data_IF_516162377008
#
_entry.id   IF_516162377008
#
_cell.length_a   1.000
_cell.length_b   1.000
_cell.length_c   1.000
_cell.angle_alpha   90.00
_cell.angle_beta   90.00
_cell.angle_gamma   90.00
#
_symmetry.space_group_name_H-M   'P 1'
#
loop_
_entity.id
_entity.type
_entity.pdbx_description
1 polymer ?
#
# COMPACT_ATOMS: atom_id res chain seq x y z
N UNK A 1 -26.21 -10.04 -8.02
CA UNK A 1 -27.04 -9.23 -7.20
C UNK A 1 -27.57 -8.09 -7.52
N UNK A 2 -28.16 -7.33 -6.78
CA UNK A 2 -29.17 -6.56 -7.20
C UNK A 2 -28.95 -5.08 -6.70
N UNK A 3 -28.63 -4.21 -7.43
CA UNK A 3 -28.61 -2.76 -7.03
C UNK A 3 -29.79 -2.29 -6.53
N UNK A 4 -29.30 -0.98 -5.09
CA UNK A 4 -30.29 -0.95 -4.09
C UNK A 4 -30.91 0.26 -4.71
N UNK A 5 -30.13 0.92 -5.22
CA UNK A 5 -31.33 2.25 -6.05
C UNK A 5 -32.09 1.99 -6.97
N UNK A 6 -31.52 1.14 -8.06
CA UNK A 6 -32.29 1.50 -9.17
C UNK A 6 -32.90 -0.09 -10.12
N UNK A 7 -32.24 -1.40 -8.81
CA UNK A 7 -32.68 -2.58 -9.55
C UNK A 7 -32.46 -3.50 -10.46
N UNK A 8 -31.48 -3.07 -11.12
CA UNK A 8 -30.75 -3.13 -11.64
C UNK A 8 -29.87 -4.27 -11.42
N UNK A 9 -29.84 -5.57 -11.68
CA UNK A 9 -28.86 -6.95 -11.94
C UNK A 9 -27.64 -6.52 -11.98
N UNK A 10 -26.85 -6.94 -11.12
CA UNK A 10 -25.30 -6.98 -11.19
C UNK A 10 -25.00 -7.83 -11.66
N UNK A 11 -23.86 -8.00 -12.03
CA UNK A 11 -23.34 -9.29 -12.56
C UNK A 11 -21.69 -8.89 -11.83
N UNK A 12 -20.66 -10.39 -11.56
CA UNK A 12 -19.45 -10.52 -11.62
C UNK A 12 -18.39 -10.00 -12.60
N UNK A 13 -17.86 -8.95 -12.11
CA UNK A 13 -16.83 -8.66 -13.82
C UNK A 13 -15.74 -7.94 -13.51
N UNK A 14 -15.17 -7.84 -14.29
CA UNK A 14 -13.99 -7.08 -13.89
C UNK A 14 -13.85 -5.99 -15.06
N UNK A 15 -13.62 -4.38 -14.47
CA UNK A 15 -13.65 -3.33 -14.97
C UNK A 15 -12.20 -2.01 -14.69
N UNK A 16 -12.07 -1.43 -15.75
CA UNK A 16 -10.89 -0.51 -15.61
C UNK A 16 -11.51 0.54 -14.22
N UNK A 17 -10.10 0.63 -13.57
CA UNK A 17 -10.59 1.96 -12.79
C UNK A 17 -9.18 2.80 -12.59
N UNK A 18 -9.21 4.31 -12.87
CA UNK A 18 -7.86 5.01 -12.68
C UNK A 18 -8.10 5.80 -11.14
N UNK A 19 -6.94 5.20 -10.62
CA UNK A 19 -6.74 6.31 -9.38
C UNK A 19 -5.76 7.34 -9.54
N UNK A 20 -5.70 8.69 -8.88
CA UNK A 20 -5.14 9.56 -9.27
C UNK A 20 -4.51 10.19 -8.03
N UNK A 21 -3.86 10.83 -7.98
CA UNK A 21 -2.78 11.28 -6.93
C UNK A 21 -2.06 12.06 -7.47
N UNK A 22 -1.98 13.68 -6.85
CA UNK A 22 -1.83 14.64 -7.11
C UNK A 22 -0.76 14.73 -8.66
N UNK A 23 -1.91 14.52 -9.47
CA UNK A 23 -1.30 14.56 -10.94
C UNK A 23 -1.22 13.54 -12.03
N UNK A 24 -0.83 12.48 -10.92
CA UNK A 24 -0.17 10.87 -11.39
C UNK A 24 -1.70 10.30 -11.01
N UNK A 25 -1.43 9.18 -12.04
CA UNK A 25 -2.58 8.14 -12.48
C UNK A 25 -2.05 7.54 -12.24
N UNK A 26 -2.85 5.76 -12.22
CA UNK A 26 -2.67 4.56 -12.40
C UNK A 26 -4.25 3.82 -12.85
N UNK A 27 -4.23 3.21 -14.00
CA UNK A 27 -5.28 2.48 -14.15
C UNK A 27 -5.16 0.94 -14.05
N UNK A 28 -5.84 0.24 -12.60
CA UNK A 28 -5.86 -0.86 -12.48
C UNK A 28 -7.36 -1.91 -12.96
N UNK A 29 -7.56 -2.83 -12.80
CA UNK A 29 -8.17 -3.81 -13.38
C UNK A 29 -9.14 -4.14 -11.94
N UNK A 30 -10.55 -3.96 -11.43
CA UNK A 30 -11.34 -3.68 -10.90
C UNK A 30 -12.34 -4.64 -10.38
N UNK A 31 -12.37 -6.33 -9.79
CA UNK A 31 -13.67 -7.59 -9.80
C UNK A 31 -14.23 -6.23 -9.03
N UNK A 32 -15.62 -6.90 -9.19
CA UNK A 32 -16.88 -6.18 -8.67
C UNK A 32 -17.93 -6.80 -9.45
N UNK A 33 -19.36 -6.49 -8.43
CA UNK A 33 -20.42 -6.64 -9.06
C UNK A 33 -20.48 -5.12 -10.16
N UNK A 34 -21.42 -5.76 -11.39
CA UNK A 34 -21.52 -4.32 -12.17
C UNK A 34 -22.63 -4.33 -12.79
N UNK A 35 -23.54 -2.97 -13.20
CA UNK A 35 -24.56 -3.10 -14.15
C UNK A 35 -24.21 -3.40 -15.43
N UNK A 36 -24.88 -3.55 -16.18
CA UNK A 36 -24.67 -3.52 -17.77
C UNK A 36 -24.70 -2.69 -18.51
N UNK A 37 -25.08 -1.38 -17.90
CA UNK A 37 -25.50 0.16 -18.16
C UNK A 37 -24.40 1.30 -18.07
N UNK A 38 -23.50 0.52 -17.10
CA UNK A 38 -22.28 2.20 -16.73
C UNK A 38 -21.25 0.80 -15.75
N UNK A 39 -19.86 1.57 -15.07
CA UNK A 39 -19.08 0.99 -14.57
C UNK A 39 -18.96 1.33 -12.97
N UNK A 40 -20.31 1.76 -12.68
CA UNK A 40 -20.76 1.85 -11.14
C UNK A 40 -21.16 1.08 -10.37
N UNK A 41 -20.23 0.05 -9.81
CA UNK A 41 -20.30 -1.60 -9.74
C UNK A 41 -20.26 -1.16 -7.36
N UNK A 42 -20.62 -2.57 -7.51
CA UNK A 42 -20.88 -2.84 -5.90
C UNK A 42 -19.54 -3.27 -5.42
N UNK A 43 -18.34 -3.11 -4.45
CA UNK A 43 -16.96 -3.57 -4.58
C UNK A 43 -17.04 -4.14 -3.01
N UNK A 44 -16.89 -5.72 -3.28
CA UNK A 44 -17.06 -6.47 -1.80
C UNK A 44 -15.97 -7.40 -1.36
N UNK A 45 -15.19 -7.38 0.18
CA UNK A 45 -14.23 -7.94 0.22
C UNK A 45 -12.78 -7.08 -0.03
N UNK A 46 -12.12 -7.91 -0.89
CA UNK A 46 -10.72 -7.50 -1.41
C UNK A 46 -10.67 -6.79 -2.93
N UNK A 47 -12.24 -6.51 -3.22
CA UNK A 47 -12.33 -5.68 -4.53
C UNK A 47 -11.80 -4.86 -5.02
N UNK A 48 -11.13 -4.29 -3.83
CA UNK A 48 -10.61 -2.80 -3.95
C UNK A 48 -9.02 -3.42 -3.44
N UNK A 49 -8.79 -4.14 -3.26
CA UNK A 49 -6.76 -4.28 -3.16
C UNK A 49 -6.14 -3.95 -4.11
N UNK A 50 -6.51 -3.59 -5.63
CA UNK A 50 -5.50 -3.30 -6.54
C UNK A 50 -5.74 -2.09 -7.00
N UNK A 51 -6.86 -1.02 -6.28
CA UNK A 51 -6.87 0.41 -6.53
C UNK A 51 -6.05 0.95 -5.02
N UNK A 52 -6.30 0.31 -4.14
CA UNK A 52 -5.58 0.53 -2.96
C UNK A 52 -4.33 0.61 -3.06
N UNK A 53 -3.56 -0.72 -3.47
CA UNK A 53 -2.04 -1.04 -4.03
C UNK A 53 -1.55 0.32 -4.93
N UNK A 54 -2.24 0.89 -5.54
CA UNK A 54 -2.45 1.68 -7.16
C UNK A 54 -1.75 3.00 -6.31
N UNK A 55 -2.78 3.37 -5.33
CA UNK A 55 -2.62 4.48 -4.42
C UNK A 55 -0.94 4.08 -3.73
N UNK A 56 -0.77 3.54 -2.90
CA UNK A 56 0.23 3.24 -2.26
C UNK A 56 1.52 3.61 -3.11
N UNK A 57 1.38 3.01 -4.47
CA UNK A 57 2.65 3.26 -5.72
C UNK A 57 2.58 4.92 -5.74
N UNK A 58 1.40 5.23 -6.14
CA UNK A 58 1.22 6.98 -6.27
C UNK A 58 1.87 7.46 -5.43
N UNK A 59 1.85 7.53 -4.08
CA UNK A 59 2.28 8.30 -2.78
C UNK A 59 3.59 8.42 -2.84
N UNK A 60 4.21 6.59 -2.95
CA UNK A 60 5.59 6.52 -2.96
C UNK A 60 6.19 7.35 -4.20
N UNK A 61 5.51 7.53 -5.09
CA UNK A 61 6.37 8.46 -6.27
C UNK A 61 6.07 10.02 -6.24
N UNK A 62 5.04 10.77 -5.96
CA UNK A 62 4.76 12.18 -5.58
C UNK A 62 5.11 12.65 -3.81
N UNK A 63 5.03 11.60 -3.05
CA UNK A 63 5.17 11.88 -1.89
C UNK A 63 6.49 11.31 -0.71
N UNK A 64 7.18 10.48 -1.88
CA UNK A 64 7.93 9.69 -1.43
C UNK A 64 7.92 8.44 0.22
N UNK A 65 6.58 8.39 0.27
CA UNK A 65 6.31 7.26 1.00
C UNK A 65 6.63 6.44 0.32
N UNK A 66 7.59 5.40 1.21
CA UNK A 66 7.46 3.94 0.93
C UNK A 66 6.24 3.27 0.96
N UNK A 67 5.94 2.27 0.02
CA UNK A 67 4.85 1.19 0.14
C UNK A 67 5.74 0.13 1.15
N UNK A 68 4.30 -0.43 1.38
CA UNK A 68 4.66 -1.81 2.35
C UNK A 68 5.39 -2.93 1.57
N UNK A 69 5.31 -3.07 0.27
CA UNK A 69 6.47 -3.95 -0.38
C UNK A 69 7.76 -3.37 -0.14
N UNK A 70 7.99 -2.13 -0.44
CA UNK A 70 9.38 -1.28 -0.75
C UNK A 70 10.02 -1.57 0.94
N UNK A 71 8.88 -1.09 1.99
CA UNK A 71 9.78 -1.18 3.47
C UNK A 71 10.00 -2.78 3.31
N UNK A 72 9.52 -3.79 3.28
CA UNK A 72 10.16 -5.31 3.71
C UNK A 72 11.06 -5.89 2.47
N UNK A 73 11.30 -4.95 1.42
CA UNK A 73 12.28 -5.04 0.54
C UNK A 73 13.98 -4.51 1.41
N UNK A 74 13.56 -2.84 2.19
CA UNK A 74 14.74 -2.44 2.55
C UNK A 74 14.82 -3.41 3.98
N UNK A 75 14.33 -3.71 4.53
CA UNK A 75 14.53 -4.68 5.74
C UNK A 75 15.14 -6.21 5.58
N UNK A 76 14.79 -6.42 4.67
CA UNK A 76 15.27 -7.65 4.26
C UNK A 76 17.08 -7.22 3.52
N UNK A 77 16.94 -6.14 2.86
CA UNK A 77 18.52 -5.87 2.57
C UNK A 77 19.19 -5.23 3.71
N UNK A 78 18.68 -4.86 4.92
CA UNK A 78 19.64 -5.16 6.10
C UNK A 78 19.94 -6.12 6.79
N UNK A 79 19.15 -6.96 6.17
CA UNK A 79 19.02 -8.44 7.16
C UNK A 79 18.58 -8.33 8.94
N UNK A 80 17.62 -7.66 8.61
CA UNK A 80 17.21 -7.14 10.02
C UNK A 80 15.88 -8.25 9.98
N UNK A 81 15.22 -9.22 11.24
CA UNK A 81 13.71 -9.24 11.36
C UNK A 81 13.15 -8.18 11.83
N UNK A 82 11.99 -8.06 11.82
CA UNK A 82 10.49 -7.36 12.07
C UNK A 82 10.77 -6.76 13.30
N UNK A 83 11.39 -7.66 14.28
CA UNK A 83 11.37 -7.17 15.89
C UNK A 83 12.40 -6.11 15.66
N UNK A 84 14.05 -7.31 15.06
CA UNK A 84 15.00 -6.37 14.87
C UNK A 84 14.99 -4.81 14.80
N UNK A 85 14.29 -5.06 13.35
CA UNK A 85 13.88 -3.13 12.97
C UNK A 85 13.27 -2.45 13.64
N UNK A 86 11.98 -3.28 14.40
CA UNK A 86 11.38 -2.27 14.98
C UNK A 86 12.15 -2.11 16.46
N UNK A 87 13.07 -2.76 17.05
CA UNK A 87 14.16 -2.53 18.44
C UNK A 87 15.06 -1.34 17.81
N UNK A 88 15.69 -1.26 16.45
CA UNK A 88 16.72 -0.49 16.14
C UNK A 88 15.73 1.01 15.91
N UNK A 89 15.56 0.42 15.36
CA UNK A 89 14.44 2.06 15.02
C UNK A 89 13.66 2.77 15.96
N UNK A 90 13.66 2.20 17.25
CA UNK A 90 12.98 2.62 18.53
C UNK A 90 11.32 2.76 18.15
N UNK A 91 10.81 1.92 17.42
CA UNK A 91 9.22 1.96 17.03
C UNK A 91 8.25 0.89 17.38
N UNK A 92 9.12 0.76 18.40
CA UNK A 92 8.35 -1.12 18.76
C UNK A 92 8.58 -2.31 17.88
N UNK A 93 8.16 -3.54 18.57
CA UNK A 93 8.39 -4.77 18.16
C UNK A 93 7.68 -5.07 16.75
N UNK A 94 6.26 -4.24 17.45
CA UNK A 94 5.47 -4.75 15.96
C UNK A 94 4.81 -3.68 15.28
N UNK A 95 5.95 -2.89 14.85
CA UNK A 95 5.98 -1.97 14.00
C UNK A 95 6.12 -2.29 13.10
N UNK A 96 6.97 -2.67 12.35
CA UNK A 96 7.16 -3.17 10.93
C UNK A 96 6.85 -4.18 10.38
N UNK A 97 6.07 -5.79 11.20
CA UNK A 97 4.70 -5.97 10.55
C UNK A 97 3.29 -5.05 10.23
N UNK A 98 2.83 -4.18 11.01
CA UNK A 98 2.29 -3.54 11.08
C UNK A 98 2.53 -2.28 9.99
N UNK A 99 3.57 -1.74 9.66
CA UNK A 99 4.19 -1.25 8.02
C UNK A 99 3.77 -2.02 6.89
N UNK A 100 4.37 -3.46 7.03
CA UNK A 100 4.59 -4.07 6.13
C UNK A 100 2.76 -4.53 5.57
N UNK A 101 2.19 -4.81 6.30
CA UNK A 101 0.63 -5.05 6.39
C UNK A 101 0.12 -3.75 5.99
N UNK A 102 0.34 -2.98 5.50
CA UNK A 102 -0.26 -2.04 5.57
C UNK A 102 -1.53 -0.89 6.55
N UNK A 103 -1.49 -1.88 7.67
CA UNK A 103 -1.80 -0.65 9.01
C UNK A 103 -1.42 0.17 9.32
N UNK A 104 -0.72 0.65 9.20
CA UNK A 104 -0.02 2.06 10.17
C UNK A 104 1.43 2.42 8.70
N UNK A 105 0.86 3.85 8.67
CA UNK A 105 2.48 4.53 8.05
C UNK A 105 3.52 4.95 8.93
N UNK A 106 4.38 4.59 8.40
CA UNK A 106 5.62 5.40 9.11
C UNK A 106 5.43 6.86 9.59
N UNK A 107 6.22 7.07 10.42
CA UNK A 107 6.13 8.58 11.09
C UNK A 107 7.44 9.13 9.62
N UNK A 108 7.38 10.48 9.65
CA UNK A 108 8.14 11.77 8.98
C UNK A 108 9.85 10.86 9.14
N UNK A 109 10.44 10.88 10.80
CA UNK A 109 11.37 10.74 10.54
C UNK A 109 11.85 9.02 10.30
N UNK A 110 11.32 8.17 10.64
CA UNK A 110 11.18 6.69 10.93
C UNK A 110 11.29 6.78 9.42
N UNK A 111 10.49 7.39 8.36
CA UNK A 111 10.58 7.26 6.93
C UNK A 111 12.09 7.64 5.96
N UNK A 112 12.51 8.40 6.89
CA UNK A 112 13.82 9.60 6.63
C UNK A 112 14.76 8.79 6.65
N UNK A 113 15.27 7.84 7.75
CA UNK A 113 16.03 6.54 8.38
C UNK A 113 15.69 5.48 7.67
N UNK A 114 14.89 5.24 6.93
CA UNK A 114 14.42 4.01 5.86
C UNK A 114 15.15 4.43 5.13
N UNK A 115 14.90 5.45 4.12
CA UNK A 115 15.12 6.09 3.02
C UNK A 115 16.84 6.37 2.88
N UNK A 116 17.78 6.53 4.19
CA UNK A 116 18.78 6.49 4.17
C UNK A 116 19.83 4.96 4.60
N UNK A 117 18.98 4.41 5.13
CA UNK A 117 19.62 3.00 5.30
C UNK A 117 19.37 2.57 3.89
N UNK A 118 18.35 2.48 3.21
CA UNK A 118 18.44 2.19 1.66
C UNK A 118 19.84 2.90 0.54
N UNK A 119 20.21 3.72 1.22
CA UNK A 119 21.09 4.33 0.02
C UNK A 119 22.36 3.67 1.28
N UNK A 120 22.26 3.83 2.18
CA UNK A 120 23.83 3.34 2.99
C UNK A 120 23.55 2.35 4.15
N UNK A 121 23.42 1.06 3.58
CA UNK A 121 22.82 0.22 4.49
C UNK A 121 23.78 -0.26 5.85
N UNK A 122 25.18 0.06 4.85
CA UNK A 122 26.50 0.12 6.10
C UNK A 122 26.41 0.69 7.58
N UNK A 123 25.21 1.57 7.37
CA UNK A 123 24.97 2.51 8.64
C UNK A 123 24.30 2.02 9.84
N UNK A 124 23.86 0.57 9.27
CA UNK A 124 22.91 0.24 10.20
C UNK A 124 23.84 -0.22 11.60
N UNK A 125 24.72 -0.57 11.37
CA UNK A 125 25.68 -0.93 12.32
C UNK A 125 25.65 0.13 13.39
N UNK A 126 25.36 1.43 13.22
CA UNK A 126 25.64 2.86 13.65
C UNK A 126 24.62 2.56 14.95
N UNK A 127 23.01 2.04 14.86
CA UNK A 127 22.49 1.70 15.16
C UNK A 127 22.09 0.66 16.78
N UNK A 128 23.19 0.31 16.27
CA UNK A 128 22.92 -1.28 17.44
C UNK A 128 23.99 -0.90 18.84
#
# INVERSE_FOLDING_TARGET
>A
MTAPETGEILTRDVRPFTVTHKGQSITVDLPGYYPASNNEGVLIGDDMAAADEALRILKERTDGLPTPATIKRIRAKLRLSQREAGALFKVGENAFDKYERGLITPSGPTVQLIKMLDRHPELVDELR
#
